data_IF_929860988612
#
_entry.id   IF_929860988612
#
_cell.length_a   1.000
_cell.length_b   1.000
_cell.length_c   1.000
_cell.angle_alpha   90.00
_cell.angle_beta   90.00
_cell.angle_gamma   90.00
#
_symmetry.space_group_name_H-M   'P 1'
#
loop_
_entity.id
_entity.type
_entity.pdbx_description
1 polymer ?
#
# COMPACT_ATOMS: atom_id res chain seq x y z
N UNK A 1 38.60 3.96 -22.31
CA UNK A 1 38.07 3.70 -20.93
C UNK A 1 38.66 3.77 -19.73
N UNK A 2 38.29 4.64 -18.69
CA UNK A 2 38.01 4.86 -17.60
C UNK A 2 38.14 4.09 -16.42
N UNK A 3 39.16 3.46 -16.23
CA UNK A 3 39.27 2.69 -15.10
C UNK A 3 38.27 3.33 -13.70
N UNK A 4 37.37 3.28 -13.12
CA UNK A 4 36.62 3.21 -12.32
C UNK A 4 37.13 2.55 -10.80
N UNK A 5 37.68 3.47 -10.34
CA UNK A 5 38.34 3.16 -8.63
C UNK A 5 36.91 3.30 -7.92
N UNK A 6 37.04 2.03 -7.77
CA UNK A 6 35.62 1.61 -6.45
C UNK A 6 36.76 1.96 -5.16
N UNK A 7 35.97 3.38 -4.86
CA UNK A 7 36.80 3.61 -2.88
C UNK A 7 36.08 2.58 -2.24
N UNK A 8 37.09 2.31 -1.24
CA UNK A 8 36.54 1.43 -0.15
C UNK A 8 35.39 2.31 0.26
N UNK A 9 34.41 0.70 0.60
CA UNK A 9 33.27 2.13 1.93
C UNK A 9 33.56 2.28 2.64
N UNK A 10 33.10 3.86 2.98
CA UNK A 10 33.50 4.22 3.97
C UNK A 10 33.00 3.67 5.10
N UNK A 11 34.08 3.64 6.21
CA UNK A 11 33.31 2.72 7.60
C UNK A 11 32.50 3.89 8.38
N UNK A 12 31.17 3.53 8.70
CA UNK A 12 30.77 4.14 9.59
C UNK A 12 31.29 4.37 10.85
N UNK A 13 31.12 5.67 11.08
CA UNK A 13 31.60 6.39 12.93
C UNK A 13 30.85 5.31 13.85
N UNK A 14 31.04 5.15 14.92
CA UNK A 14 30.48 4.45 16.04
C UNK A 14 29.18 5.92 16.49
N UNK A 15 29.14 6.41 16.40
CA UNK A 15 28.12 7.48 16.54
C UNK A 15 27.12 7.08 15.40
N UNK A 16 27.53 6.91 13.83
CA UNK A 16 26.36 6.62 13.11
C UNK A 16 25.53 5.31 13.02
N UNK A 17 27.11 4.28 13.67
CA UNK A 17 25.98 3.13 13.88
C UNK A 17 25.26 2.77 14.93
N UNK A 18 25.41 3.44 16.16
CA UNK A 18 24.70 3.77 17.37
C UNK A 18 22.87 4.22 16.32
N UNK A 19 22.91 5.64 15.57
CA UNK A 19 21.67 6.40 15.37
C UNK A 19 21.48 5.35 14.23
N UNK A 20 22.28 4.53 13.37
CA UNK A 20 21.24 3.50 12.37
C UNK A 20 20.90 2.50 13.07
N UNK A 21 21.63 1.69 14.45
CA UNK A 21 20.78 0.96 14.96
C UNK A 21 19.05 1.54 15.85
N UNK A 22 19.37 2.36 16.11
CA UNK A 22 18.15 3.05 16.96
C UNK A 22 17.43 3.50 15.74
N UNK A 23 17.61 3.67 14.66
CA UNK A 23 16.66 3.68 13.37
C UNK A 23 15.73 2.42 13.30
N UNK A 24 16.73 1.55 13.10
CA UNK A 24 16.68 0.18 12.66
C UNK A 24 15.45 -0.33 13.95
N UNK A 25 15.59 -0.12 15.51
CA UNK A 25 14.51 -0.85 16.10
C UNK A 25 13.36 0.29 16.13
N UNK A 26 13.50 1.56 16.09
CA UNK A 26 12.06 2.11 15.49
C UNK A 26 11.63 1.93 14.79
N UNK A 27 11.77 1.54 13.22
CA UNK A 27 11.36 1.04 11.95
C UNK A 27 10.42 -0.15 12.30
N UNK A 28 10.95 -1.20 13.33
CA UNK A 28 11.17 -2.37 13.45
C UNK A 28 9.20 -2.14 14.43
N UNK A 29 9.31 -1.59 15.41
CA UNK A 29 8.37 -0.75 16.06
C UNK A 29 7.29 -0.56 15.39
N UNK A 30 7.43 1.07 14.43
CA UNK A 30 6.42 1.32 13.68
C UNK A 30 6.04 0.51 12.82
N UNK A 31 6.32 -0.84 12.82
CA UNK A 31 5.84 -1.53 11.53
C UNK A 31 4.77 -2.40 12.11
N UNK A 32 5.37 -3.24 13.48
CA UNK A 32 4.70 -3.89 14.04
C UNK A 32 3.42 -3.19 14.97
N UNK A 33 3.59 -1.54 15.22
CA UNK A 33 2.33 -0.82 15.46
C UNK A 33 1.02 -1.03 14.20
N UNK A 34 1.82 -0.43 12.94
CA UNK A 34 0.82 -0.71 11.87
C UNK A 34 0.59 -1.57 11.76
N UNK A 35 1.01 -2.82 11.24
CA UNK A 35 0.57 -4.44 11.39
C UNK A 35 -1.14 -4.74 12.53
N UNK A 36 -0.12 -4.38 13.74
CA UNK A 36 -1.44 -4.78 14.56
C UNK A 36 -2.52 -3.95 14.65
N UNK A 37 -2.76 -2.61 14.03
CA UNK A 37 -3.58 -1.35 13.76
C UNK A 37 -4.28 -1.73 12.71
N UNK A 38 -3.81 -2.29 11.69
CA UNK A 38 -4.04 -2.69 10.58
C UNK A 38 -5.60 -4.08 10.96
N UNK A 39 -4.45 -4.77 11.99
CA UNK A 39 -5.10 -6.53 11.78
C UNK A 39 -6.65 -6.06 13.12
N UNK A 40 -6.72 -4.95 14.01
CA UNK A 40 -7.48 -4.76 14.91
C UNK A 40 -8.65 -3.58 14.08
N UNK A 41 -7.84 -2.87 13.07
CA UNK A 41 -9.37 -2.41 11.96
C UNK A 41 -10.53 -3.80 10.93
N UNK A 42 -9.31 -4.76 10.37
CA UNK A 42 -9.89 -5.34 9.86
C UNK A 42 -10.85 -6.30 10.86
N UNK A 43 -10.50 -6.76 11.87
CA UNK A 43 -11.23 -7.51 12.97
C UNK A 43 -12.38 -6.73 13.35
N UNK A 44 -11.98 -5.27 13.44
CA UNK A 44 -13.32 -4.67 14.41
C UNK A 44 -14.35 -4.34 13.14
N UNK A 45 -14.06 -4.01 11.82
CA UNK A 45 -14.69 -3.92 10.61
C UNK A 45 -15.75 -5.13 10.04
N UNK A 46 -14.58 -6.66 10.23
CA UNK A 46 -15.55 -7.55 9.79
C UNK A 46 -16.70 -8.20 10.85
N UNK A 47 -15.91 -7.54 12.34
CA UNK A 47 -16.86 -7.76 13.62
C UNK A 47 -18.87 -6.57 13.21
N UNK A 48 -18.39 -6.18 12.84
CA UNK A 48 -19.40 -4.83 13.07
C UNK A 48 -20.14 -5.14 11.74
N UNK A 49 -19.68 -5.20 10.75
CA UNK A 49 -20.36 -4.71 9.26
C UNK A 49 -20.37 -6.08 8.40
N UNK A 50 -20.57 -6.92 8.90
CA UNK A 50 -21.04 -8.19 8.28
C UNK A 50 -21.63 -8.32 6.96
N UNK A 51 -22.62 -7.08 6.80
CA UNK A 51 -23.59 -7.30 5.37
C UNK A 51 -22.59 -6.74 4.35
N UNK A 52 -22.57 -7.00 3.23
CA UNK A 52 -21.84 -6.62 2.07
C UNK A 52 -22.47 -5.65 0.84
N UNK A 53 -21.66 -4.77 0.33
CA UNK A 53 -22.88 -3.87 -0.86
C UNK A 53 -21.92 -4.84 -2.33
N UNK A 54 -22.57 -4.46 -2.90
CA UNK A 54 -22.39 -5.37 -4.82
C UNK A 54 -22.25 -3.96 -5.32
N UNK A 55 -21.26 -3.62 -6.80
CA UNK A 55 -21.58 -2.39 -7.55
C UNK A 55 -22.58 -2.85 -8.59
N UNK A 56 -24.08 -2.23 -9.05
CA UNK A 56 -24.66 -2.72 -10.30
C UNK A 56 -24.81 -1.59 -10.94
N UNK A 57 -25.20 -1.66 -12.08
CA UNK A 57 -25.47 -0.68 -12.77
C UNK A 57 -26.85 0.21 -12.75
N UNK A 58 -26.77 0.93 -12.97
CA UNK A 58 -28.25 1.66 -12.26
C UNK A 58 -28.19 3.18 -12.96
N UNK A 59 -29.11 4.22 -11.95
CA UNK A 59 -29.78 5.40 -13.02
C UNK A 59 -28.35 6.53 -12.71
N UNK A 60 -27.64 6.38 -11.61
CA UNK A 60 -26.32 7.40 -11.45
C UNK A 60 -25.09 6.39 -11.51
N UNK A 61 -23.92 7.03 -11.55
CA UNK A 61 -22.33 6.67 -11.54
C UNK A 61 -21.56 5.62 -10.36
N UNK A 62 -22.63 5.81 -9.59
CA UNK A 62 -21.93 4.73 -8.41
C UNK A 62 -23.35 4.42 -7.59
N UNK A 63 -23.55 2.92 -8.29
CA UNK A 63 -25.19 2.29 -7.57
C UNK A 63 -24.71 1.49 -6.83
N UNK A 64 -25.34 0.54 -5.67
CA UNK A 64 -25.13 -0.26 -4.88
C UNK A 64 -26.14 -1.01 -4.56
N UNK A 65 -25.97 -2.45 -4.33
CA UNK A 65 -27.30 -3.14 -3.90
C UNK A 65 -26.57 -4.42 -2.37
N UNK A 66 -27.09 -4.39 -2.01
CA UNK A 66 -26.98 -4.97 -0.17
C UNK A 66 -26.66 -6.91 -1.19
N UNK A 67 -25.83 -7.56 -1.37
CA UNK A 67 -25.77 -8.58 -1.38
C UNK A 67 -26.36 -10.05 -1.12
N UNK A 68 -27.37 -9.61 0.06
CA UNK A 68 -28.34 -10.48 0.31
C UNK A 68 -29.65 -9.84 -0.17
N UNK A 69 -29.70 -8.89 -1.10
CA UNK A 69 -30.99 -7.65 -1.34
C UNK A 69 -32.28 -9.31 -2.02
N UNK A 70 -33.24 -9.09 -1.70
CA UNK A 70 -34.23 -9.33 -2.67
C UNK A 70 -34.57 -9.14 -3.67
N UNK A 71 -34.81 -9.95 -4.62
CA UNK A 71 -35.21 -9.53 -6.27
C UNK A 71 -35.49 -8.03 -6.34
N UNK A 72 -36.49 -7.68 -5.69
CA UNK A 72 -37.47 -6.32 -5.81
C UNK A 72 -36.99 -4.79 -5.02
N UNK A 73 -35.38 -5.30 -4.52
CA UNK A 73 -34.79 -4.36 -3.86
C UNK A 73 -34.30 -3.38 -4.90
N UNK A 74 -34.56 -1.94 -4.71
CA UNK A 74 -34.05 -0.84 -4.80
C UNK A 74 -32.60 0.05 -4.59
N UNK A 75 -31.78 0.09 -6.00
CA UNK A 75 -30.25 0.21 -5.87
C UNK A 75 -30.09 1.08 -5.00
N UNK A 76 -28.74 1.83 -3.99
CA UNK A 76 -28.44 2.78 -3.20
C UNK A 76 -27.73 3.29 -4.31
N UNK A 77 -27.83 4.99 -4.65
CA UNK A 77 -27.49 5.61 -5.26
C UNK A 77 -26.15 6.40 -4.25
N UNK A 78 -25.03 6.77 -4.29
CA UNK A 78 -24.26 7.16 -3.80
C UNK A 78 -23.96 8.55 -5.16
N UNK A 79 -24.50 9.88 -4.50
CA UNK A 79 -23.93 10.93 -4.88
C UNK A 79 -23.60 11.95 -3.83
N UNK A 80 -22.82 13.17 -4.87
CA UNK A 80 -21.85 14.26 -4.03
C UNK A 80 -23.27 15.19 -3.60
N UNK A 81 -24.84 14.80 -3.71
CA UNK A 81 -25.47 15.73 -4.01
C UNK A 81 -26.04 15.99 -2.07
N UNK A 82 -26.50 17.44 -1.50
CA UNK A 82 -26.97 17.17 0.03
C UNK A 82 -27.77 15.75 -0.05
N UNK A 83 -27.31 14.87 1.03
CA UNK A 83 -27.67 13.33 1.40
C UNK A 83 -27.29 12.38 0.69
N UNK A 84 -26.99 12.64 -0.18
CA UNK A 84 -26.78 11.19 -1.03
C UNK A 84 -25.26 10.52 -0.47
N UNK A 85 -24.82 11.06 1.00
CA UNK A 85 -24.13 9.90 1.56
C UNK A 85 -24.18 9.67 2.96
N UNK A 86 -25.98 9.98 3.11
CA UNK A 86 -27.19 9.46 4.36
C UNK A 86 -27.07 8.20 4.74
N UNK A 87 -26.67 6.93 3.37
CA UNK A 87 -26.77 5.99 3.89
C UNK A 87 -25.64 5.46 3.42
N UNK A 88 -25.09 3.57 4.42
CA UNK A 88 -24.26 2.86 3.80
C UNK A 88 -24.61 2.62 2.23
N UNK A 89 -23.40 2.15 1.20
CA UNK A 89 -22.13 2.19 1.88
C UNK A 89 -21.62 3.34 1.10
N UNK A 90 -22.16 4.50 1.20
CA UNK A 90 -21.94 5.75 0.86
C UNK A 90 -21.50 6.81 1.81
N UNK A 91 -19.85 7.04 1.67
CA UNK A 91 -19.11 7.78 2.86
C UNK A 91 -18.78 8.96 2.16
N UNK A 92 -18.48 9.50 2.65
CA UNK A 92 -18.01 11.25 2.24
C UNK A 92 -16.59 10.72 1.10
N UNK A 93 -16.14 11.17 0.25
CA UNK A 93 -15.06 10.93 -0.47
C UNK A 93 -14.66 9.28 -0.56
N UNK A 94 -16.03 8.86 -1.25
CA UNK A 94 -16.01 7.33 -1.84
C UNK A 94 -15.37 7.95 -3.55
N UNK A 95 -15.81 8.94 -4.03
CA UNK A 95 -15.01 9.05 -5.39
C UNK A 95 -13.33 9.31 -4.83
N UNK A 96 -12.85 9.06 -4.46
CA UNK A 96 -10.96 8.63 -4.07
C UNK A 96 -10.67 7.45 -4.57
N UNK A 97 -11.66 6.45 -4.40
CA UNK A 97 -11.38 5.65 -4.36
C UNK A 97 -11.02 4.76 -5.96
N UNK A 98 -11.79 5.55 -7.01
CA UNK A 98 -11.62 5.11 -7.89
C UNK A 98 -9.97 5.78 -8.72
N UNK A 99 -9.77 6.90 -7.93
CA UNK A 99 -8.33 7.35 -8.91
C UNK A 99 -7.81 6.59 -7.87
N UNK A 100 -7.48 6.46 -6.27
CA UNK A 100 -6.02 5.37 -5.91
C UNK A 100 -6.21 4.14 -6.51
N UNK A 101 -7.28 3.68 -6.51
CA UNK A 101 -7.72 2.18 -6.93
C UNK A 101 -7.32 2.05 -8.59
N UNK A 102 -6.91 3.28 -8.99
CA UNK A 102 -6.71 3.17 -10.81
C UNK A 102 -5.25 2.93 -10.90
N UNK A 103 -4.90 2.29 -12.20
CA UNK A 103 -3.79 2.25 -12.45
C UNK A 103 -2.71 3.09 -12.38
N UNK A 104 -3.26 4.27 -12.68
CA UNK A 104 -2.20 5.47 -12.88
C UNK A 104 -2.01 5.80 -11.09
N UNK A 105 -2.98 6.01 -10.36
CA UNK A 105 -2.90 6.39 -9.00
C UNK A 105 -2.02 5.68 -8.04
N UNK A 106 -2.06 4.11 -8.58
CA UNK A 106 -1.91 3.37 -8.00
C UNK A 106 -0.32 3.01 -7.69
N UNK A 107 0.13 3.67 -8.97
CA UNK A 107 1.66 3.84 -9.37
C UNK A 107 2.74 4.94 -9.07
N UNK A 108 1.79 6.06 -9.28
CA UNK A 108 2.02 7.67 -9.31
C UNK A 108 1.78 8.06 -7.55
N UNK A 109 1.14 7.88 -6.95
CA UNK A 109 0.47 8.50 -5.54
C UNK A 109 1.98 7.92 -5.13
N UNK A 110 1.68 6.70 -4.44
CA UNK A 110 2.89 6.17 -3.30
C UNK A 110 4.33 6.98 -3.42
N UNK A 111 5.00 7.17 -4.56
CA UNK A 111 5.91 7.25 -4.98
C UNK A 111 6.07 8.45 -4.83
N UNK A 112 5.39 9.42 -4.86
CA UNK A 112 5.26 10.95 -5.46
C UNK A 112 6.43 11.34 -4.19
N UNK A 113 6.56 10.66 -2.76
CA UNK A 113 7.68 11.55 -1.68
C UNK A 113 8.45 10.74 -1.84
N UNK A 114 8.55 9.58 -3.08
CA UNK A 114 10.46 9.54 -3.25
C UNK A 114 10.82 10.19 -4.63
N UNK A 115 10.11 10.64 -5.30
CA UNK A 115 10.33 11.51 -6.40
C UNK A 115 10.21 13.32 -5.80
N UNK A 116 9.29 13.62 -5.00
CA UNK A 116 9.72 15.13 -4.52
C UNK A 116 10.91 14.57 -3.15
N UNK A 117 11.34 13.59 -2.76
CA UNK A 117 12.44 13.63 -2.34
C UNK A 117 13.85 13.57 -2.98
N UNK A 118 13.97 12.85 -3.69
CA UNK A 118 14.99 12.65 -5.28
C UNK A 118 14.97 14.34 -5.54
N UNK A 119 14.06 14.45 -6.31
CA UNK A 119 13.89 16.27 -6.25
C UNK A 119 14.56 17.21 -5.70
N UNK A 120 14.58 17.71 -4.72
CA UNK A 120 14.72 18.08 -3.53
C UNK A 120 16.26 17.91 -3.35
N UNK A 121 16.64 16.52 -3.30
CA UNK A 121 18.17 15.95 -3.44
C UNK A 121 18.90 16.31 -4.37
N UNK A 122 18.01 16.39 -5.89
CA UNK A 122 18.46 17.18 -6.86
C UNK A 122 19.38 18.05 -7.23
N UNK A 123 18.25 19.16 -6.63
CA UNK A 123 18.10 20.29 -6.45
C UNK A 123 18.82 21.29 -5.88
N UNK A 124 19.42 20.35 -4.70
CA UNK A 124 19.92 20.81 -3.00
C UNK A 124 21.82 20.23 -3.44
N UNK A 125 22.55 21.40 -2.95
CA UNK A 125 23.70 21.36 -2.70
C UNK A 125 24.42 19.98 -2.63
N UNK A 126 23.64 18.81 -1.67
CA UNK A 126 24.07 17.48 -1.38
C UNK A 126 23.91 16.62 -2.77
N UNK A 127 23.85 17.13 -4.16
CA UNK A 127 23.66 16.06 -5.44
C UNK A 127 25.00 15.32 -5.46
N UNK A 128 24.99 14.00 -5.41
CA UNK A 128 25.86 13.11 -5.36
C UNK A 128 25.49 11.71 -6.26
N UNK A 129 26.62 10.94 -6.98
CA UNK A 129 26.22 10.02 -7.90
C UNK A 129 26.05 9.12 -6.85
N UNK A 130 26.65 8.62 -5.33
CA UNK A 130 26.20 7.83 -4.65
C UNK A 130 24.58 7.73 -4.24
N UNK A 131 24.48 9.31 -4.03
CA UNK A 131 23.21 9.05 -3.59
C UNK A 131 21.95 8.93 -4.28
N UNK A 132 22.20 9.48 -5.92
CA UNK A 132 21.71 9.01 -6.98
C UNK A 132 21.23 7.54 -7.47
N UNK A 133 22.15 6.70 -6.66
CA UNK A 133 22.25 5.60 -6.86
C UNK A 133 21.22 4.35 -5.55
N UNK A 134 21.51 5.24 -5.03
CA UNK A 134 20.65 4.29 -3.64
C UNK A 134 18.90 5.39 -3.85
N UNK A 135 18.54 6.44 -4.39
CA UNK A 135 17.51 6.71 -5.04
C UNK A 135 16.70 5.44 -6.25
N UNK A 136 17.54 5.02 -6.90
CA UNK A 136 17.16 4.72 -8.28
C UNK A 136 16.60 3.18 -7.87
N UNK A 137 17.69 2.27 -7.01
CA UNK A 137 17.68 1.58 -6.05
C UNK A 137 16.46 0.98 -5.52
N UNK A 138 15.94 2.07 -4.37
CA UNK A 138 14.45 2.19 -4.00
C UNK A 138 13.52 2.38 -4.66
N UNK A 139 14.09 3.46 -5.90
CA UNK A 139 12.33 3.26 -6.59
C UNK A 139 12.44 1.97 -7.50
N UNK A 140 13.65 1.36 -8.05
CA UNK A 140 13.20 -0.04 -8.29
C UNK A 140 12.75 -0.94 -7.68
N UNK A 141 12.89 -1.15 -6.04
CA UNK A 141 12.62 -1.78 -5.65
C UNK A 141 11.25 -1.60 -5.07
N UNK A 142 10.31 -0.77 -4.94
CA UNK A 142 8.91 -0.05 -5.09
C UNK A 142 8.16 -0.53 -6.36
N UNK A 143 9.19 -0.15 -7.26
CA UNK A 143 8.63 -0.83 -8.87
C UNK A 143 8.55 -2.52 -8.53
N UNK A 144 9.67 -3.48 -8.17
CA UNK A 144 8.87 -4.36 -7.92
C UNK A 144 8.34 -5.25 -6.62
N UNK A 145 8.06 -4.48 -6.07
CA UNK A 145 6.93 -4.52 -4.92
C UNK A 145 5.38 -4.31 -5.62
N UNK A 146 5.10 -2.66 -6.63
CA UNK A 146 3.71 -2.90 -6.67
C UNK A 146 3.99 -3.66 -8.54
N UNK A 147 4.97 -3.82 -9.16
CA UNK A 147 4.51 -5.53 -10.06
C UNK A 147 4.30 -6.92 -9.72
N UNK A 148 5.12 -7.13 -8.04
CA UNK A 148 4.69 -8.27 -7.64
C UNK A 148 2.99 -8.32 -7.48
N UNK A 149 2.53 -7.35 -6.71
CA UNK A 149 1.47 -7.02 -6.40
C UNK A 149 0.18 -6.78 -8.23
N UNK A 150 0.57 -6.28 -8.70
CA UNK A 150 -0.03 -6.42 -9.95
C UNK A 150 -0.06 -7.47 -11.18
N UNK A 151 0.98 -8.24 -11.35
CA UNK A 151 1.46 -9.30 -11.95
C UNK A 151 1.04 -10.92 -11.17
N UNK A 152 1.36 -10.92 -10.01
CA UNK A 152 1.56 -12.31 -9.31
C UNK A 152 0.47 -12.20 -8.31
N UNK A 153 0.04 -10.85 -7.60
CA UNK A 153 -1.06 -11.26 -6.59
C UNK A 153 -2.46 -10.78 -7.66
N UNK A 154 -2.53 -10.08 -8.12
CA UNK A 154 -4.12 -9.99 -8.92
C UNK A 154 -3.79 -10.53 -9.92
N UNK A 155 -2.78 -10.35 -11.08
CA UNK A 155 -3.41 -11.69 -12.72
C UNK A 155 -3.12 -13.05 -11.82
N UNK A 156 -1.63 -13.15 -11.61
CA UNK A 156 -1.64 -14.81 -10.85
C UNK A 156 -3.19 -15.65 -9.74
N UNK A 157 -3.22 -14.84 -8.81
CA UNK A 157 -3.77 -15.29 -7.68
C UNK A 157 -5.23 -15.59 -8.01
N UNK A 158 -5.70 -14.20 -9.54
CA UNK A 158 -6.86 -14.18 -10.04
C UNK A 158 -7.22 -15.61 -10.91
N UNK A 159 -6.47 -15.98 -11.42
CA UNK A 159 -6.17 -17.37 -12.40
C UNK A 159 -6.68 -18.77 -11.38
N UNK A 160 -5.52 -18.71 -10.26
CA UNK A 160 -5.80 -20.15 -9.34
C UNK A 160 -7.00 -20.25 -8.80
N UNK A 161 -7.24 -18.72 -8.36
CA UNK A 161 -8.81 -18.63 -7.45
C UNK A 161 -10.11 -19.48 -8.60
N UNK A 162 -9.78 -19.00 -10.01
CA UNK A 162 -11.19 -19.57 -10.66
C UNK A 162 -10.96 -20.99 -11.02
N UNK A 163 -9.25 -21.35 -11.60
CA UNK A 163 -9.13 -22.65 -11.07
C UNK A 163 -9.65 -23.58 -9.97
N UNK A 164 -9.36 -23.39 -8.98
CA UNK A 164 -9.09 -23.99 -7.58
C UNK A 164 -11.18 -23.89 -7.20
N UNK A 165 -12.22 -22.82 -7.56
CA UNK A 165 -13.17 -22.58 -7.52
C UNK A 165 -13.81 -23.62 -8.36
N UNK A 166 -13.66 -23.99 -9.78
CA UNK A 166 -14.35 -24.91 -10.66
C UNK A 166 -13.71 -25.97 -10.34
N UNK A 167 -12.70 -26.68 -9.89
CA UNK A 167 -11.66 -27.69 -9.70
C UNK A 167 -12.36 -28.23 -8.83
N UNK A 168 -12.50 -27.77 -7.37
CA UNK A 168 -12.44 -28.54 -5.76
C UNK A 168 -14.36 -28.16 -5.66
N UNK A 169 -14.85 -27.12 -5.64
CA UNK A 169 -16.03 -26.66 -5.13
C UNK A 169 -17.13 -26.74 -6.06
N UNK A 170 -16.76 -27.43 -7.28
CA UNK A 170 -17.75 -27.65 -8.86
C UNK A 170 -19.08 -26.81 -8.63
N UNK A 171 -18.90 -25.45 -8.42
CA UNK A 171 -20.02 -24.28 -8.22
C UNK A 171 -19.75 -24.05 -9.33
N UNK A 172 -21.00 -24.07 -10.05
CA UNK A 172 -21.72 -23.00 -11.50
C UNK A 172 -22.00 -22.18 -10.43
N UNK A 173 -21.96 -20.73 -11.66
CA UNK A 173 -22.48 -19.56 -10.54
C UNK A 173 -24.15 -19.92 -10.41
N UNK A 174 -24.19 -19.70 -9.41
CA UNK A 174 -25.26 -19.84 -8.54
C UNK A 174 -26.09 -18.42 -9.31
N UNK A 175 -27.19 -18.67 -9.84
CA UNK A 175 -27.99 -17.57 -10.67
C UNK A 175 -28.43 -16.33 -9.23
N UNK A 176 -27.61 -15.43 -9.49
CA UNK A 176 -28.07 -14.24 -8.56
C UNK A 176 -29.20 -13.32 -9.29
N UNK A 177 -30.30 -13.24 -8.89
CA UNK A 177 -31.20 -12.26 -9.94
C UNK A 177 -30.83 -11.09 -10.43
N UNK A 178 -29.82 -10.71 -9.28
CA UNK A 178 -29.01 -9.37 -9.94
C UNK A 178 -27.46 -9.50 -11.04
N UNK A 179 -27.37 -10.63 -11.17
CA UNK A 179 -26.51 -10.81 -12.17
C UNK A 179 -26.17 -10.05 -13.51
N UNK A 180 -27.67 -9.75 -14.03
CA UNK A 180 -27.45 -8.94 -15.10
C UNK A 180 -27.08 -7.42 -15.00
N UNK A 181 -27.36 -7.28 -13.60
CA UNK A 181 -27.12 -6.13 -13.52
C UNK A 181 -25.86 -5.31 -12.92
N UNK A 182 -24.88 -6.47 -13.23
CA UNK A 182 -23.85 -6.64 -13.16
C UNK A 182 -22.62 -6.18 -14.20
N UNK A 183 -21.76 -5.41 -14.16
CA UNK A 183 -20.31 -5.42 -15.04
C UNK A 183 -20.41 -6.63 -15.77
N UNK A 184 -20.68 -7.53 -16.81
CA UNK A 184 -19.66 -8.97 -16.34
C UNK A 184 -20.94 -9.96 -16.77
N UNK A 185 -22.00 -9.78 -16.00
CA UNK A 185 -23.26 -10.66 -16.24
C UNK A 185 -23.28 -11.85 -15.31
N UNK A 186 -22.41 -11.71 -13.65
CA UNK A 186 -21.45 -12.87 -12.88
C UNK A 186 -21.50 -12.81 -12.03
N UNK A 187 -22.28 -13.71 -10.63
CA UNK A 187 -22.50 -13.28 -9.74
C UNK A 187 -20.98 -13.06 -8.91
N UNK A 188 -20.97 -12.59 -7.70
CA UNK A 188 -19.67 -12.50 -7.10
C UNK A 188 -19.52 -14.15 -6.58
N UNK A 189 -18.65 -14.97 -6.65
CA UNK A 189 -18.38 -16.14 -6.35
C UNK A 189 -17.71 -15.91 -4.47
N UNK A 190 -18.08 -16.88 -4.06
CA UNK A 190 -17.26 -16.78 -2.34
C UNK A 190 -15.83 -16.29 -1.88
N UNK A 191 -15.18 -15.98 -2.57
CA UNK A 191 -14.27 -15.02 -2.50
C UNK A 191 -14.04 -14.22 -4.26
N UNK A 192 -13.88 -13.06 -3.63
CA UNK A 192 -13.39 -12.37 -4.72
C UNK A 192 -12.60 -11.55 -3.91
N UNK A 193 -10.99 -12.11 -4.42
CA UNK A 193 -9.69 -11.15 -4.39
C UNK A 193 -10.02 -9.97 -3.76
N UNK A 194 -9.27 -9.34 -1.84
CA UNK A 194 -9.51 -8.40 -1.93
C UNK A 194 -8.20 -7.46 -2.41
N UNK A 195 -8.17 -7.01 -3.76
CA UNK A 195 -7.39 -6.74 -4.31
C UNK A 195 -7.37 -5.33 -3.61
N UNK A 196 -8.00 -4.56 -3.37
CA UNK A 196 -8.32 -3.26 -2.36
C UNK A 196 -7.15 -3.29 -1.27
N UNK A 197 -8.03 -3.94 -0.72
CA UNK A 197 -7.01 -4.28 0.74
C UNK A 197 -5.52 -4.61 0.15
N UNK A 198 -5.41 -5.08 -0.32
CA UNK A 198 -3.74 -6.13 -0.40
C UNK A 198 -2.92 -4.42 -1.56
N UNK A 199 -3.97 -3.53 -2.37
CA UNK A 199 -3.38 -2.73 -2.71
C UNK A 199 -2.96 -1.35 -1.42
N UNK A 200 -3.70 -0.92 -0.61
CA UNK A 200 -3.57 -0.14 0.25
C UNK A 200 -2.93 -0.40 1.27
N UNK A 201 -2.45 -1.33 1.43
CA UNK A 201 -1.95 -1.95 2.35
C UNK A 201 -0.41 -2.05 1.94
N UNK A 202 -0.46 -2.81 0.68
CA UNK A 202 1.34 -3.03 -0.07
C UNK A 202 1.64 -1.67 -0.54
N UNK A 203 0.64 -1.08 -1.19
CA UNK A 203 1.51 0.40 -1.70
C UNK A 203 1.37 1.68 -1.12
N UNK A 204 0.10 2.01 -0.70
CA UNK A 204 -0.14 3.10 0.26
C UNK A 204 0.38 2.97 1.90
N UNK A 205 0.64 1.56 2.42
CA UNK A 205 1.36 1.69 3.65
C UNK A 205 2.12 1.42 4.03
N UNK A 206 2.80 0.32 3.10
CA UNK A 206 4.47 -0.35 2.92
C UNK A 206 5.40 0.38 2.42
N UNK A 207 5.13 1.26 1.29
CA UNK A 207 6.19 1.97 0.59
C UNK A 207 6.05 3.52 1.32
N UNK A 208 4.72 4.02 1.94
CA UNK A 208 5.43 5.29 2.82
C UNK A 208 6.07 5.12 4.34
N UNK A 209 5.69 3.43 4.51
CA UNK A 209 6.39 3.32 5.72
C UNK A 209 8.00 2.89 5.94
N UNK A 210 8.68 2.82 4.69
CA UNK A 210 9.94 2.52 3.95
C UNK A 210 10.59 3.47 3.62
N UNK A 211 9.64 4.95 3.71
CA UNK A 211 10.39 6.18 3.59
C UNK A 211 10.40 6.50 4.24
N UNK A 212 9.70 6.59 5.17
CA UNK A 212 9.38 7.55 6.44
C UNK A 212 11.04 6.82 7.42
N UNK A 213 11.34 5.65 7.04
CA UNK A 213 12.64 5.33 8.05
C UNK A 213 13.69 5.71 7.07
N UNK A 214 13.38 5.29 5.74
CA UNK A 214 14.57 6.12 5.19
C UNK A 214 14.94 7.58 5.17
N UNK A 215 13.93 8.74 5.21
CA UNK A 215 13.64 9.49 5.37
C UNK A 215 14.73 10.13 6.91
N UNK A 216 14.66 9.20 7.88
CA UNK A 216 14.98 9.10 8.89
C UNK A 216 16.61 8.89 9.17
N UNK A 217 16.93 7.98 8.50
CA UNK A 217 18.14 7.69 8.69
C UNK A 217 18.83 8.71 7.47
N UNK A 218 18.12 9.28 6.54
CA UNK A 218 19.17 10.26 5.64
C UNK A 218 19.26 11.34 5.59
N UNK A 219 18.65 12.04 7.25
CA UNK A 219 18.84 13.39 8.11
C UNK A 219 19.32 13.50 9.10
N UNK A 220 20.24 13.90 9.50
CA UNK A 220 20.98 14.37 10.83
C UNK A 220 20.04 15.29 11.37
N UNK A 221 19.17 15.77 10.98
CA UNK A 221 18.28 16.90 12.22
C UNK A 221 16.79 17.35 11.38
N UNK A 222 16.27 18.23 12.29
CA UNK A 222 14.97 18.94 11.31
C UNK A 222 15.57 19.49 10.29
N UNK A 223 14.42 19.59 9.24
CA UNK A 223 14.42 20.24 7.81
C UNK A 223 13.07 20.35 7.79
N UNK A 224 12.79 21.37 6.89
CA UNK A 224 11.88 21.84 6.08
C UNK A 224 11.23 20.87 4.87
N UNK A 225 12.11 20.45 4.50
CA UNK A 225 12.10 19.19 3.58
C UNK A 225 11.59 17.80 4.05
N UNK A 226 12.48 17.69 5.85
CA UNK A 226 11.86 16.25 6.28
C UNK A 226 10.33 16.37 6.72
N UNK A 227 10.04 17.58 7.39
CA UNK A 227 9.11 17.58 7.78
C UNK A 227 7.72 17.77 7.13
N UNK A 228 7.93 18.58 5.65
CA UNK A 228 7.03 17.88 5.00
C UNK A 228 6.75 17.10 4.06
N UNK A 229 7.86 16.27 3.57
CA UNK A 229 7.99 14.56 3.18
C UNK A 229 6.92 13.82 3.95
N UNK A 230 7.36 14.16 5.39
CA UNK A 230 6.71 13.29 6.62
C UNK A 230 4.87 13.82 6.99
N UNK A 231 4.78 15.14 6.83
CA UNK A 231 3.60 15.36 6.65
C UNK A 231 2.96 14.94 5.10
N UNK A 232 3.35 14.89 4.31
CA UNK A 232 2.97 14.06 3.16
C UNK A 232 2.90 12.20 3.04
N UNK A 233 3.66 11.70 3.96
CA UNK A 233 3.75 10.39 4.31
C UNK A 233 2.53 9.79 4.99
N UNK A 234 2.43 11.07 6.18
CA UNK A 234 0.60 10.76 6.98
C UNK A 234 -0.65 11.48 6.52
N UNK A 235 -0.10 12.19 5.45
CA UNK A 235 -1.52 12.49 4.46
C UNK A 235 -2.08 11.12 3.40
N UNK A 236 -0.86 10.25 2.88
CA UNK A 236 -1.01 9.78 1.89
C UNK A 236 -1.73 8.20 3.55
N UNK A 237 -0.71 7.82 4.13
CA UNK A 237 -1.21 7.01 5.23
C UNK A 237 -2.43 7.21 5.85
N UNK A 238 -3.10 8.14 5.94
CA UNK A 238 -4.51 8.59 6.60
C UNK A 238 -5.39 8.00 5.34
N UNK A 239 -4.94 8.44 4.06
CA UNK A 239 -5.99 8.15 3.06
C UNK A 239 -5.94 7.08 2.97
N UNK A 240 -5.07 6.35 2.89
CA UNK A 240 -5.39 5.10 3.15
C UNK A 240 -5.70 4.15 4.33
N UNK A 241 -5.71 4.35 5.55
CA UNK A 241 -6.25 3.56 6.35
C UNK A 241 -8.13 3.90 5.98
N UNK A 242 -8.55 5.30 6.05
CA UNK A 242 -9.71 5.69 5.86
C UNK A 242 -10.33 4.66 4.77
N UNK A 243 -9.93 4.72 3.54
CA UNK A 243 -10.41 3.81 2.15
C UNK A 243 -10.46 2.75 2.72
N UNK A 244 -9.65 2.10 3.03
CA UNK A 244 -9.56 0.49 4.22
C UNK A 244 -10.33 0.17 5.21
N UNK A 245 -10.64 0.96 5.65
CA UNK A 245 -11.77 0.61 6.72
C UNK A 245 -12.94 0.72 5.97
N UNK A 246 -13.15 1.54 4.93
CA UNK A 246 -14.67 1.53 4.08
C UNK A 246 -14.79 0.76 3.29
N UNK A 247 -13.64 0.12 2.91
CA UNK A 247 -13.27 -1.03 1.97
C UNK A 247 -13.72 -2.66 2.58
N UNK A 248 -12.71 -2.52 4.04
CA UNK A 248 -13.22 -3.17 4.55
C UNK A 248 -14.54 -3.46 5.08
N UNK A 249 -14.98 -2.56 5.67
CA UNK A 249 -16.56 -2.89 6.24
C UNK A 249 -17.79 -2.55 5.27
N UNK A 250 -17.63 -2.42 3.79
CA UNK A 250 -18.62 -2.40 2.94
C UNK A 250 -18.39 -3.63 1.89
N UNK A 251 -17.10 -3.99 1.42
CA UNK A 251 -16.99 -3.98 0.12
C UNK A 251 -16.21 -5.69 0.16
N UNK A 252 -15.47 -6.06 1.50
CA UNK A 252 -15.34 -7.38 1.42
C UNK A 252 -15.80 -7.99 2.48
N UNK A 253 -15.70 -9.76 1.76
CA UNK A 253 -16.38 -10.58 3.18
C UNK A 253 -15.45 -10.51 4.77
N UNK A 254 -15.69 -10.94 5.83
CA UNK A 254 -14.54 -10.84 6.99
C UNK A 254 -12.92 -12.21 6.55
N UNK A 255 -13.58 -12.94 5.89
CA UNK A 255 -12.91 -14.00 5.57
C UNK A 255 -11.37 -13.51 4.15
N UNK A 256 -12.21 -12.63 3.25
CA UNK A 256 -11.64 -11.99 2.02
C UNK A 256 -10.61 -10.74 2.69
N UNK A 257 -11.01 -9.79 3.82
CA UNK A 257 -10.81 -8.89 4.56
C UNK A 257 -9.06 -9.52 5.16
N UNK A 258 -9.57 -10.69 5.81
CA UNK A 258 -8.11 -11.10 6.96
C UNK A 258 -7.27 -12.17 5.45
N UNK A 259 -7.54 -12.72 5.14
CA UNK A 259 -6.40 -13.59 3.98
C UNK A 259 -5.98 -12.08 3.01
N UNK A 260 -6.51 -11.02 2.64
CA UNK A 260 -5.93 -10.09 1.77
C UNK A 260 -5.42 -9.21 2.72
N UNK A 261 -5.34 -8.67 4.36
CA UNK A 261 -4.38 -8.59 5.09
C UNK A 261 -3.06 -8.91 5.04
N UNK A 262 -3.36 -10.74 5.62
CA UNK A 262 -2.17 -11.80 5.42
C UNK A 262 -1.43 -11.70 4.08
N UNK A 263 -2.54 -11.77 3.10
CA UNK A 263 -1.46 -11.63 2.15
C UNK A 263 -0.82 -10.19 1.95
N UNK A 264 -0.77 -9.15 2.02
CA UNK A 264 -0.14 -7.78 1.89
C UNK A 264 0.81 -8.12 3.13
N UNK A 265 0.72 -8.61 4.32
CA UNK A 265 1.77 -9.17 5.53
C UNK A 265 2.59 -9.58 4.90
N UNK A 266 2.71 -11.11 4.32
CA UNK A 266 3.60 -11.72 3.79
C UNK A 266 4.38 -11.74 2.95
N UNK A 267 4.08 -10.99 1.62
CA UNK A 267 4.40 -11.16 0.36
C UNK A 267 5.13 -9.41 0.64
N UNK A 268 4.55 -8.14 1.36
CA UNK A 268 5.12 -6.97 1.51
C UNK A 268 5.90 -6.06 2.53
N UNK A 269 4.58 -6.14 3.66
CA UNK A 269 5.14 -5.59 4.45
C UNK A 269 6.44 -6.49 5.62
N UNK A 270 6.22 -7.69 5.62
CA UNK A 270 7.29 -8.48 6.40
C UNK A 270 9.07 -8.63 5.47
N UNK A 271 8.80 -8.11 4.19
CA UNK A 271 10.20 -8.53 3.48
C UNK A 271 10.34 -6.84 3.85
N UNK A 272 9.53 -5.87 3.39
CA UNK A 272 10.26 -5.09 3.46
C UNK A 272 10.85 -4.36 4.96
N UNK A 273 10.07 -4.70 6.11
CA UNK A 273 10.79 -4.95 7.44
C UNK A 273 11.88 -5.85 7.64
N UNK A 274 12.24 -6.82 6.90
CA UNK A 274 13.47 -7.75 6.77
C UNK A 274 14.41 -7.12 6.18
N UNK A 275 14.18 -5.90 4.83
CA UNK A 275 14.96 -5.25 4.35
C UNK A 275 15.68 -4.17 5.39
N UNK A 276 14.75 -3.35 6.40
CA UNK A 276 14.86 -2.12 6.97
C UNK A 276 15.89 -2.80 8.13
N UNK A 277 16.19 -3.76 8.54
CA UNK A 277 16.82 -4.65 9.13
C UNK A 277 17.89 -5.37 8.97
N UNK A 278 18.33 -5.44 7.30
CA UNK A 278 19.93 -5.83 6.96
C UNK A 278 19.56 -7.13 7.13
N UNK A 279 18.45 -7.90 6.95
CA UNK A 279 18.36 -9.55 7.85
C UNK A 279 18.72 -10.58 6.27
N UNK A 280 18.69 -10.12 5.48
CA UNK A 280 18.64 -10.70 3.99
C UNK A 280 20.54 -11.35 3.63
N UNK A 281 21.06 -12.47 3.48
CA UNK A 281 22.50 -12.47 3.31
C UNK A 281 22.73 -12.17 1.93
N UNK A 282 21.76 -11.99 1.12
CA UNK A 282 22.06 -11.71 0.10
C UNK A 282 22.20 -10.27 -0.65
N UNK A 283 23.70 -10.17 -1.22
CA UNK A 283 24.30 -8.82 -1.06
C UNK A 283 23.61 -7.39 -1.70
N UNK A 284 22.62 -7.94 -2.86
CA UNK A 284 21.29 -6.44 -3.19
C UNK A 284 20.93 -5.97 -2.93
N UNK A 285 19.76 -6.91 -1.51
CA UNK A 285 18.77 -6.84 -0.82
C UNK A 285 19.56 -6.04 0.89
N UNK A 286 21.07 -6.19 0.55
CA UNK A 286 21.43 -5.10 1.59
C UNK A 286 20.84 -3.57 1.66
N UNK A 287 20.98 -3.07 3.37
CA UNK A 287 20.18 -2.12 3.52
C UNK A 287 21.08 -0.91 3.15
N UNK A 288 22.08 -0.69 2.60
CA UNK A 288 22.72 -0.01 2.40
C UNK A 288 22.95 0.34 0.78
N UNK A 289 22.47 -0.75 0.46
CA UNK A 289 21.66 -0.56 -1.43
C UNK A 289 20.71 0.45 -1.48
N UNK A 290 20.15 0.96 -0.42
CA UNK A 290 17.92 1.71 -0.86
C UNK A 290 18.90 2.79 0.23
N UNK A 291 19.31 2.86 0.83
CA UNK A 291 19.48 4.42 1.81
C UNK A 291 21.09 4.38 2.27
N UNK A 292 21.45 5.72 2.39
CA UNK A 292 22.69 6.11 3.13
C UNK A 292 22.48 7.18 4.08
N UNK A 293 23.30 7.25 5.29
CA UNK A 293 23.28 7.67 6.05
C UNK A 293 23.50 9.19 5.87
N UNK A 294 22.96 10.35 6.62
CA UNK A 294 23.98 11.44 6.56
C UNK A 294 25.44 11.26 6.71
N UNK A 295 26.19 12.36 6.29
CA UNK A 295 27.35 12.62 6.38
C UNK A 295 28.02 13.46 7.33
N UNK A 296 28.32 12.74 8.07
CA UNK A 296 28.90 14.24 9.94
C UNK A 296 29.62 15.24 8.91
N UNK A 297 30.84 14.98 8.17
CA UNK A 297 31.59 15.87 7.18
C UNK A 297 31.80 17.05 7.21
N UNK A 298 29.78 17.75 7.17
CA UNK A 298 29.40 18.77 6.93
C UNK A 298 29.34 19.80 8.24
N UNK A 299 29.33 19.03 9.42
CA UNK A 299 29.27 20.42 10.85
C UNK A 299 30.51 20.67 11.20
N UNK A 300 31.40 20.34 10.86
CA UNK A 300 33.32 20.96 11.18
C UNK A 300 34.01 21.87 10.66
N UNK A 301 33.75 22.72 9.49
CA UNK A 301 34.06 23.49 8.59
C UNK A 301 33.56 24.78 8.70
#
# INVERSE_FOLDING_TARGET
MLKSQSTPPKKLSTAQQALLMLHKIHARGTFLVVNVLLLLMVLYTSYRFPAKFVRVQGECDSNWLHAKAPENSTSICCTNESGGYASAPCYPGMDLMPVMGSLKGAWAIPLSVLVLNYGSMMLGPDASMPRVRVYVRRGLLYAVVMALRTVVLYMGFGQVEKGLTRAVMGRSDDSCWYASLRRGKRCPGGFDHSDHIVLLVSHYMAIPLFEWFALNVESAGPSMKRTVLRAWIIIIGGLAAYLLFFTASYFHTPTENLVGLLIAQAFVMLPLLLVTQDYFAVKWLRLRNFVLPANDDLKHN
#
